data_IF_845677419823
#
_entry.id   IF_845677419823
#
_cell.length_a   1.000
_cell.length_b   1.000
_cell.length_c   1.000
_cell.angle_alpha   90.00
_cell.angle_beta   90.00
_cell.angle_gamma   90.00
#
_symmetry.space_group_name_H-M   'P 1'
#
loop_
_entity.id
_entity.type
_entity.pdbx_description
1 polymer ?
#
# COMPACT_ATOMS: atom_id res chain seq x y z
N UNK A 1 -20.30 12.47 10.58
CA UNK A 1 -20.23 12.01 9.03
C UNK A 1 -18.58 12.33 8.55
N UNK A 2 -17.94 10.67 8.59
CA UNK A 2 -16.73 10.85 8.00
C UNK A 2 -16.66 11.08 6.65
N UNK A 3 -16.80 12.25 6.16
CA UNK A 3 -16.11 12.51 4.58
C UNK A 3 -15.52 11.48 4.35
N UNK A 4 -15.65 10.73 3.40
CA UNK A 4 -14.50 9.67 1.99
C UNK A 4 -13.90 10.26 1.73
N UNK A 5 -12.63 11.09 2.00
CA UNK A 5 -11.92 11.71 1.55
C UNK A 5 -10.90 10.78 0.28
N UNK A 6 -11.09 10.97 -0.47
CA UNK A 6 -10.43 10.52 -1.97
C UNK A 6 -9.44 11.53 -2.44
N UNK A 7 -8.89 10.42 -3.46
CA UNK A 7 -7.61 11.36 -3.82
C UNK A 7 -7.88 10.74 -5.80
N UNK A 8 -7.46 11.65 -6.57
CA UNK A 8 -7.12 11.26 -7.74
C UNK A 8 -5.61 10.26 -7.54
N UNK A 9 -6.10 9.17 -8.62
CA UNK A 9 -4.89 7.94 -7.76
C UNK A 9 -3.19 8.35 -8.79
N UNK A 10 -3.00 9.67 -9.98
CA UNK A 10 -2.07 10.07 -10.56
C UNK A 10 -1.37 11.14 -9.27
N UNK A 11 -2.08 11.78 -8.44
CA UNK A 11 -1.54 12.25 -7.39
C UNK A 11 -1.15 12.09 -6.47
N UNK A 12 -2.10 10.63 -6.03
CA UNK A 12 -1.41 9.81 -4.78
C UNK A 12 -0.24 8.96 -5.22
N UNK A 13 0.07 8.33 -6.72
CA UNK A 13 1.25 8.03 -7.00
C UNK A 13 2.29 8.97 -7.36
N UNK A 14 2.14 10.43 -7.42
CA UNK A 14 3.16 11.61 -7.42
C UNK A 14 3.72 11.56 -5.86
N UNK A 15 2.50 11.44 -5.10
CA UNK A 15 3.00 11.65 -3.73
C UNK A 15 3.84 10.41 -3.11
N UNK A 16 3.21 9.47 -3.29
CA UNK A 16 4.22 8.40 -2.69
C UNK A 16 5.40 8.05 -3.30
N UNK A 17 5.41 8.35 -4.41
CA UNK A 17 6.95 8.26 -4.96
C UNK A 17 7.90 9.21 -4.57
N UNK A 18 7.69 9.88 -3.70
CA UNK A 18 8.71 10.98 -2.89
C UNK A 18 8.61 10.45 -1.84
N UNK A 19 8.55 9.19 -1.64
CA UNK A 19 8.29 8.60 -0.50
C UNK A 19 9.82 8.10 -0.58
N UNK A 20 11.32 8.57 0.23
CA UNK A 20 12.60 8.33 0.52
C UNK A 20 12.80 7.92 2.40
N UNK A 21 12.44 6.98 2.51
CA UNK A 21 12.55 6.48 3.75
C UNK A 21 12.62 5.09 4.22
N UNK A 22 13.84 4.78 4.64
CA UNK A 22 13.73 3.07 5.12
C UNK A 22 12.58 2.48 5.57
N UNK A 23 12.35 1.54 4.88
CA UNK A 23 11.09 1.06 5.92
C UNK A 23 11.62 -0.97 6.17
N UNK A 24 12.92 -0.63 7.27
CA UNK A 24 13.12 -2.17 7.64
C UNK A 24 12.05 -3.25 8.02
N UNK A 25 10.89 -2.49 8.85
CA UNK A 25 9.76 -3.65 8.61
C UNK A 25 8.91 -4.27 7.93
N UNK A 26 9.13 -3.21 6.68
CA UNK A 26 8.47 -4.03 5.13
C UNK A 26 9.37 -4.76 4.81
N UNK A 27 10.74 -4.28 5.20
CA UNK A 27 11.50 -5.17 4.04
C UNK A 27 11.71 -6.75 4.81
N UNK A 28 11.76 -6.66 6.00
CA UNK A 28 12.19 -7.70 7.02
C UNK A 28 10.47 -8.78 6.69
N UNK A 29 9.61 -8.07 6.79
CA UNK A 29 8.31 -9.02 5.72
C UNK A 29 8.11 -9.32 4.79
N UNK A 30 8.30 -8.54 3.38
CA UNK A 30 8.46 -9.22 2.03
C UNK A 30 9.53 -10.41 1.63
N UNK A 31 11.02 -10.01 2.89
CA UNK A 31 12.01 -10.82 3.02
C UNK A 31 11.19 -12.21 3.12
N UNK A 32 10.48 -12.23 4.05
CA UNK A 32 9.75 -13.47 4.41
C UNK A 32 9.18 -13.71 4.04
N UNK A 33 7.62 -12.98 3.41
CA UNK A 33 6.49 -13.66 2.97
C UNK A 33 5.88 -12.98 1.61
N UNK A 34 6.95 -11.68 1.28
CA UNK A 34 6.53 -11.42 0.02
C UNK A 34 7.17 -12.36 -1.25
N UNK A 35 6.37 -11.49 -2.19
CA UNK A 35 6.84 -12.69 -3.80
C UNK A 35 8.06 -12.87 -3.90
N UNK A 36 8.43 -14.44 -4.00
CA UNK A 36 9.26 -14.94 -4.46
C UNK A 36 9.92 -15.21 -6.08
N UNK A 37 9.19 -15.16 -6.68
CA UNK A 37 9.13 -15.53 -8.00
C UNK A 37 8.45 -14.92 -8.75
N UNK A 38 9.30 -14.27 -10.15
CA UNK A 38 8.50 -13.65 -10.93
C UNK A 38 8.41 -12.01 -10.43
N UNK A 39 9.73 -11.67 -10.06
CA UNK A 39 9.43 -10.01 -9.31
C UNK A 39 9.80 -9.03 -10.61
N UNK A 40 8.81 -8.24 -10.51
CA UNK A 40 8.65 -7.26 -11.73
C UNK A 40 9.37 -5.68 -10.96
N UNK A 41 9.26 -5.54 -10.25
CA UNK A 41 9.96 -4.46 -9.10
C UNK A 41 11.04 -4.43 -8.28
N UNK A 42 11.94 -3.77 -8.29
CA UNK A 42 13.08 -3.49 -7.22
C UNK A 42 12.69 -2.92 -5.90
N UNK A 43 11.48 -2.36 -5.96
CA UNK A 43 11.10 -2.04 -4.46
C UNK A 43 9.71 -1.84 -4.58
N UNK A 44 9.23 -1.69 -3.06
CA UNK A 44 7.82 -1.81 -3.00
C UNK A 44 6.94 -0.36 -3.41
N UNK A 45 7.96 0.09 -3.10
CA UNK A 45 7.50 1.78 -3.52
C UNK A 45 7.37 2.06 -5.15
N UNK A 46 7.90 1.41 -5.74
CA UNK A 46 8.08 1.20 -7.51
C UNK A 46 7.31 0.64 -7.84
N UNK A 47 6.27 -0.20 -7.18
CA UNK A 47 5.50 -1.22 -6.90
C UNK A 47 4.25 -0.82 -7.11
N UNK A 48 3.86 0.19 -5.99
CA UNK A 48 2.46 0.37 -5.62
C UNK A 48 2.24 1.87 -6.53
N UNK A 49 3.52 2.66 -7.12
CA UNK A 49 3.32 3.72 -8.07
C UNK A 49 3.27 3.32 -9.48
N UNK A 50 3.58 2.19 -9.56
CA UNK A 50 3.74 1.66 -11.51
C UNK A 50 2.12 1.40 -10.90
N UNK A 51 1.62 0.42 -10.27
CA UNK A 51 0.18 0.17 -10.25
C UNK A 51 -0.73 1.22 -10.55
N UNK A 52 -0.42 2.67 -9.27
CA UNK A 52 -1.56 3.70 -9.62
C UNK A 52 -1.21 4.34 -10.85
N UNK A 53 -0.27 4.14 -12.01
CA UNK A 53 -0.31 5.05 -13.02
C UNK A 53 -0.74 3.95 -13.84
N UNK A 54 -1.18 2.79 -14.10
CA UNK A 54 -1.98 1.95 -14.58
C UNK A 54 -3.50 1.93 -14.27
N UNK A 55 -3.55 2.34 -13.31
CA UNK A 55 -5.59 2.49 -13.12
C UNK A 55 -5.88 3.71 -13.65
N UNK A 56 -6.23 4.73 -14.37
CA UNK A 56 -6.39 5.61 -15.21
C UNK A 56 -6.27 4.50 -17.08
N UNK A 57 -6.39 3.55 -16.81
CA UNK A 57 -5.67 2.60 -18.44
C UNK A 57 -6.92 1.13 -18.05
N UNK A 58 -6.91 0.51 -19.04
CA UNK A 58 -7.69 -0.58 -18.87
C UNK A 58 -6.66 -1.66 -18.45
N UNK A 59 -5.40 -1.60 -17.39
CA UNK A 59 -5.21 -2.73 -17.31
C UNK A 59 -3.43 -3.06 -18.11
N UNK A 60 -3.07 -4.26 -17.74
CA UNK A 60 -1.98 -5.08 -18.65
C UNK A 60 -2.54 -6.09 -18.92
N UNK A 61 -1.87 -6.89 -19.44
CA UNK A 61 -2.70 -8.20 -19.91
C UNK A 61 -2.17 -9.62 -18.52
N UNK A 62 -3.49 -9.95 -18.30
CA UNK A 62 -3.21 -10.90 -16.84
C UNK A 62 -3.63 -10.21 -15.37
N UNK A 63 -3.96 -8.75 -15.67
CA UNK A 63 -4.95 -7.78 -14.32
C UNK A 63 -5.51 -6.48 -15.02
N UNK A 64 -6.30 -6.94 -16.25
CA UNK A 64 -7.14 -5.66 -16.66
C UNK A 64 -8.03 -5.78 -15.56
N UNK A 65 -8.16 -4.12 -16.12
CA UNK A 65 -9.48 -3.40 -14.84
C UNK A 65 -9.80 -2.47 -15.61
N UNK A 66 -11.59 -1.87 -15.41
CA UNK A 66 -11.95 -0.49 -16.14
C UNK A 66 -10.85 0.51 -15.51
N UNK A 67 -10.73 1.70 -16.51
CA UNK A 67 -10.12 2.70 -15.78
C UNK A 67 -10.55 3.53 -14.55
N UNK A 68 -10.33 3.80 -13.60
CA UNK A 68 -10.10 4.19 -12.51
C UNK A 68 -9.40 5.53 -12.09
N UNK A 69 -9.83 6.22 -11.44
CA UNK A 69 -8.96 7.52 -10.73
C UNK A 69 -9.43 7.65 -9.54
N UNK A 70 -9.44 6.57 -8.77
CA UNK A 70 -9.85 6.56 -7.44
C UNK A 70 -8.61 6.17 -6.72
N UNK A 71 -7.97 6.43 -5.95
CA UNK A 71 -6.63 6.16 -4.81
C UNK A 71 -7.25 5.21 -3.83
N UNK A 72 -8.43 5.73 -2.98
CA UNK A 72 -9.38 4.77 -2.43
C UNK A 72 -9.73 3.60 -3.01
N UNK A 73 -10.13 3.52 -4.10
CA UNK A 73 -10.72 1.95 -5.03
C UNK A 73 -9.36 1.44 -5.17
N UNK A 74 -8.56 1.79 -5.56
CA UNK A 74 -7.10 1.02 -5.54
C UNK A 74 -6.37 0.76 -4.62
N UNK A 75 -6.27 1.22 -3.05
CA UNK A 75 -5.89 1.38 -1.90
C UNK A 75 -7.00 -0.09 -2.00
N UNK A 76 -8.50 -0.16 -1.60
CA UNK A 76 -9.26 -1.42 -1.47
C UNK A 76 -9.39 -2.91 -1.95
N UNK A 77 -8.73 -2.40 -3.56
CA UNK A 77 -8.89 -3.62 -4.28
C UNK A 77 -7.05 -3.93 -4.48
N UNK A 78 -6.38 -3.43 -3.80
CA UNK A 78 -4.89 -3.84 -3.81
C UNK A 78 -3.99 -4.64 -3.12
N UNK A 79 -4.10 -6.06 -3.65
CA UNK A 79 -3.98 -7.48 -3.44
C UNK A 79 -2.44 -7.82 -2.85
N UNK A 80 -1.60 -6.72 -2.05
CA UNK A 80 -0.53 -6.96 -1.79
C UNK A 80 -0.01 -6.42 -0.10
N UNK A 81 -0.08 -6.92 0.56
CA UNK A 81 0.70 -6.88 1.97
C UNK A 81 1.91 -6.36 2.35
N UNK A 82 2.66 -7.08 1.62
CA UNK A 82 3.99 -6.53 1.75
C UNK A 82 4.21 -4.77 1.59
N UNK A 83 3.33 -4.79 0.63
CA UNK A 83 3.57 -3.62 -0.37
C UNK A 83 2.83 -2.30 0.35
N UNK A 84 1.33 -2.90 1.43
CA UNK A 84 0.75 -2.18 1.96
C UNK A 84 1.49 -1.90 3.37
N UNK A 85 2.09 -2.50 3.85
CA UNK A 85 2.87 -2.00 5.16
C UNK A 85 3.81 -1.38 4.68
N UNK A 86 4.80 -1.40 3.51
CA UNK A 86 5.75 -0.69 3.39
C UNK A 86 5.21 0.80 3.37
N UNK A 87 3.58 1.08 2.43
CA UNK A 87 3.31 2.32 2.55
C UNK A 87 3.22 3.32 3.79
N UNK A 88 2.69 2.19 4.65
CA UNK A 88 2.16 2.37 6.24
C UNK A 88 3.73 3.09 6.83
N UNK A 89 4.41 2.28 6.67
CA UNK A 89 6.36 2.27 7.74
C UNK A 89 6.35 3.99 6.79
N UNK A 90 6.42 4.13 5.52
CA UNK A 90 7.36 4.50 4.58
C UNK A 90 6.54 6.48 4.98
N UNK A 91 5.15 6.46 5.36
CA UNK A 91 4.23 7.11 6.12
C UNK A 91 4.26 7.48 7.47
N UNK A 92 5.45 6.93 8.05
CA UNK A 92 6.37 7.29 9.24
C UNK A 92 4.70 7.14 10.24
N UNK A 93 4.02 6.21 10.26
CA UNK A 93 3.06 5.65 11.20
C UNK A 93 3.55 5.01 12.69
N UNK A 94 2.91 4.89 13.55
CA UNK A 94 3.84 4.46 14.96
C UNK A 94 4.50 3.09 14.50
N UNK A 95 5.57 2.83 15.08
CA UNK A 95 6.44 1.63 14.89
C UNK A 95 5.59 0.79 15.59
N UNK A 96 5.18 0.64 16.53
CA UNK A 96 4.91 -0.26 17.65
C UNK A 96 3.20 -0.43 16.63
N UNK A 97 2.29 -0.26 16.21
CA UNK A 97 1.01 -0.18 15.57
C UNK A 97 1.88 -1.12 14.12
N UNK A 98 2.92 -0.81 13.31
CA UNK A 98 3.20 -1.49 12.45
C UNK A 98 3.36 -3.12 13.07
N UNK A 99 4.18 -3.13 13.93
CA UNK A 99 4.74 -4.06 14.52
C UNK A 99 3.76 -5.26 14.44
N UNK A 100 3.00 -4.80 15.85
CA UNK A 100 1.36 -5.02 15.93
C UNK A 100 1.14 -5.78 14.57
N UNK A 101 0.49 -4.76 13.36
CA UNK A 101 0.09 -5.34 12.81
C UNK A 101 0.84 -6.64 11.68
N UNK A 102 2.07 -6.50 11.59
CA UNK A 102 2.81 -7.66 11.02
C UNK A 102 2.66 -8.74 11.77
N UNK A 103 2.69 -8.41 12.89
CA UNK A 103 2.46 -9.86 14.17
C UNK A 103 1.29 -10.82 14.19
N UNK A 104 0.22 -10.10 13.52
CA UNK A 104 -1.05 -10.67 13.67
C UNK A 104 -1.20 -11.07 12.08
N UNK A 105 -0.98 -10.49 10.81
CA UNK A 105 -0.36 -11.25 10.11
C UNK A 105 0.29 -12.29 8.90
N UNK A 106 1.39 -12.67 10.11
CA UNK A 106 2.42 -13.31 9.90
C UNK A 106 2.24 -14.99 10.15
N UNK A 107 1.04 -15.20 10.02
CA UNK A 107 0.53 -16.59 10.29
C UNK A 107 0.91 -17.33 9.55
N UNK A 108 1.50 -18.38 10.01
CA UNK A 108 1.52 -20.00 8.13
C UNK A 108 0.21 -20.24 7.80
N UNK A 109 0.44 -19.74 6.85
CA UNK A 109 -0.69 -20.34 5.70
C UNK A 109 -2.23 -19.16 5.57
N UNK A 110 -1.90 -18.15 6.14
CA UNK A 110 -2.37 -16.65 5.95
C UNK A 110 -2.43 -16.32 4.34
N UNK A 111 -3.48 -15.97 3.34
CA UNK A 111 -3.58 -15.62 2.38
C UNK A 111 -3.52 -14.39 2.44
N UNK A 112 -2.81 -13.54 1.17
CA UNK A 112 -2.66 -12.42 0.98
C UNK A 112 -3.53 -11.48 0.82
N UNK A 113 -4.99 -11.96 0.81
CA UNK A 113 -6.25 -11.35 0.77
C UNK A 113 -6.68 -11.35 2.09
N UNK A 114 -6.67 -11.90 2.70
CA UNK A 114 -7.12 -12.09 4.30
C UNK A 114 -5.86 -10.69 5.09
N UNK A 115 -4.87 -11.48 5.11
CA UNK A 115 -3.69 -10.37 5.48
C UNK A 115 -4.11 -8.73 4.94
N UNK A 116 -4.67 -8.71 3.92
CA UNK A 116 -4.76 -7.10 2.81
C UNK A 116 -5.79 -6.26 3.50
N UNK A 117 -7.22 -7.54 4.19
CA UNK A 117 -8.37 -7.26 4.51
C UNK A 117 -8.11 -6.67 5.77
N UNK A 118 -7.23 -7.43 6.86
CA UNK A 118 -7.09 -6.92 8.39
C UNK A 118 -5.82 -6.03 8.43
N UNK A 119 -5.14 -5.58 7.79
CA UNK A 119 -4.00 -4.18 7.36
C UNK A 119 -5.08 -3.09 7.12
N UNK A 120 -6.60 -3.06 6.43
CA UNK A 120 -7.36 -2.49 6.11
C UNK A 120 -8.29 -1.99 7.58
N UNK A 121 -8.42 -2.65 7.78
CA UNK A 121 -9.69 -3.00 8.88
C UNK A 121 -8.41 -1.73 10.22
N UNK A 122 -7.10 -1.90 10.36
CA UNK A 122 -6.16 -1.51 11.04
C UNK A 122 -5.81 0.45 10.32
N UNK A 123 -6.02 -0.14 9.24
CA UNK A 123 -5.47 1.22 8.26
C UNK A 123 -6.15 1.69 7.30
N UNK A 124 -7.70 1.81 7.04
CA UNK A 124 -8.43 2.62 6.67
C UNK A 124 -7.47 3.57 5.59
N UNK A 125 -8.40 3.86 4.44
CA UNK A 125 -7.58 4.71 3.60
C UNK A 125 -8.06 6.26 3.92
N UNK A 126 -8.59 6.32 4.92
CA UNK A 126 -9.02 7.69 5.52
C UNK A 126 -7.11 8.27 6.60
N UNK A 127 -6.88 7.11 7.26
CA UNK A 127 -5.62 6.93 8.03
C UNK A 127 -4.27 7.55 6.98
N UNK A 128 -4.35 6.79 5.77
CA UNK A 128 -3.09 6.96 4.35
C UNK A 128 -3.26 8.50 4.17
N UNK A 129 -4.67 9.31 4.12
CA UNK A 129 -4.56 10.27 3.45
C UNK A 129 -4.27 11.19 4.46
N UNK A 130 -4.63 11.33 6.21
CA UNK A 130 -4.11 11.56 7.37
C UNK A 130 -2.65 11.92 7.31
N UNK A 131 -1.69 10.59 7.32
CA UNK A 131 -0.23 10.11 7.10
C UNK A 131 0.48 11.34 6.07
N UNK A 132 -0.34 11.22 5.01
CA UNK A 132 0.24 11.91 3.88
C UNK A 132 0.12 13.72 4.02
N UNK A 133 -0.87 13.82 4.59
CA UNK A 133 -1.20 15.66 5.15
C UNK A 133 -0.06 15.70 5.81
N UNK A 134 0.04 14.98 6.98
CA UNK A 134 1.30 15.66 7.66
C UNK A 134 3.02 15.60 7.28
N UNK A 135 3.28 14.58 6.20
CA UNK A 135 4.40 14.91 5.53
C UNK A 135 4.32 15.95 4.83
N UNK A 136 3.75 16.19 4.40
CA UNK A 136 3.53 17.67 3.32
C UNK A 136 2.69 18.97 3.74
N UNK A 137 2.13 18.78 5.20
CA UNK A 137 2.04 20.34 6.02
C UNK A 137 3.86 20.75 6.61
N UNK A 138 3.77 21.64 6.02
CA UNK A 138 4.99 23.15 6.34
C UNK A 138 4.74 23.61 7.66
#
# INVERSE_FOLDING_TARGET
MIYRKDMDVIEFARKISMLDVETPLADNYDTKYGQKDNRWWSCQREHLTVWCLFQPTEGINGFEHAPNSSALKMYNNFGRPETLIWLVEALKEESEMVENLIVEISNLGMNANTACKKIREKIPFSRIMELLENIYSF
#
